data_IF_752057538289
#
_entry.id   IF_752057538289
#
_cell.length_a   1.000
_cell.length_b   1.000
_cell.length_c   1.000
_cell.angle_alpha   90.00
_cell.angle_beta   90.00
_cell.angle_gamma   90.00
#
_symmetry.space_group_name_H-M   'P 1'
#
loop_
_entity.id
_entity.type
_entity.pdbx_description
1 polymer ?
#
# COMPACT_ATOMS: atom_id res chain seq x y z
N UNK A 1 16.20 16.52 5.16
CA UNK A 1 15.32 16.53 3.51
C UNK A 1 15.47 14.69 3.66
N UNK A 2 14.47 14.19 3.72
CA UNK A 2 14.58 12.52 4.30
C UNK A 2 15.03 11.86 3.07
N UNK A 3 16.04 11.50 2.90
CA UNK A 3 17.03 10.70 1.40
C UNK A 3 16.55 9.12 1.69
N UNK A 4 15.39 9.16 1.59
CA UNK A 4 14.75 7.80 1.45
C UNK A 4 15.50 7.33 -0.17
N UNK A 5 16.64 6.87 -0.09
CA UNK A 5 17.55 6.01 -0.87
C UNK A 5 17.15 4.85 -1.85
N UNK A 6 15.68 4.40 -1.61
CA UNK A 6 15.54 3.16 -1.92
C UNK A 6 14.07 3.78 -2.53
N UNK A 7 13.98 3.97 -4.32
CA UNK A 7 12.28 4.39 -4.67
C UNK A 7 11.06 2.95 -4.22
N UNK A 8 11.83 2.60 -4.09
CA UNK A 8 10.79 0.77 -3.90
C UNK A 8 10.26 1.07 -2.19
N UNK A 9 10.77 1.92 -0.88
CA UNK A 9 10.00 2.21 -0.15
C UNK A 9 9.12 2.76 0.01
N UNK A 10 9.82 3.81 -0.95
CA UNK A 10 8.82 5.15 -1.40
C UNK A 10 7.66 4.84 -2.14
N UNK A 11 7.36 3.67 -2.94
CA UNK A 11 6.47 3.47 -3.11
C UNK A 11 5.81 2.89 -2.22
N UNK A 12 6.17 1.29 -1.73
CA UNK A 12 5.87 0.84 -0.30
C UNK A 12 4.63 1.71 0.53
N UNK A 13 5.16 3.23 0.40
CA UNK A 13 4.69 3.99 1.49
C UNK A 13 3.51 4.67 0.65
N UNK A 14 3.36 4.82 -0.48
CA UNK A 14 2.56 5.32 -1.00
C UNK A 14 1.44 4.39 -1.43
N UNK A 15 1.71 3.01 -2.04
CA UNK A 15 0.44 2.27 -1.66
C UNK A 15 -0.18 1.63 -0.61
N UNK A 16 0.87 1.85 0.59
CA UNK A 16 0.28 1.84 1.75
C UNK A 16 -0.85 3.12 2.31
N UNK A 17 -0.25 3.98 1.53
CA UNK A 17 -0.98 5.35 2.27
C UNK A 17 -2.81 5.52 1.65
N UNK A 18 -2.53 4.86 0.22
CA UNK A 18 -3.56 5.07 -0.84
C UNK A 18 -4.65 3.94 -0.02
N UNK A 19 -3.55 2.59 0.32
CA UNK A 19 -4.67 1.60 0.69
C UNK A 19 -5.46 1.81 1.95
N UNK A 20 -4.85 2.82 2.98
CA UNK A 20 -5.40 2.69 4.21
C UNK A 20 -6.44 3.80 3.61
N UNK A 21 -6.24 4.70 3.12
CA UNK A 21 -7.62 5.76 1.99
C UNK A 21 -8.73 5.23 1.59
N UNK A 22 -8.67 4.15 0.73
CA UNK A 22 -9.64 3.50 0.30
C UNK A 22 -10.27 2.46 1.11
N UNK A 23 -9.52 2.07 2.34
CA UNK A 23 -9.97 1.37 3.22
C UNK A 23 -11.25 1.92 4.14
N UNK A 24 -10.68 3.23 4.37
CA UNK A 24 -11.29 3.96 5.57
C UNK A 24 -12.56 4.80 4.40
N UNK A 25 -12.58 5.10 3.18
CA UNK A 25 -13.88 5.38 2.05
C UNK A 25 -14.81 4.02 1.93
N UNK A 26 -13.88 2.90 1.91
CA UNK A 26 -14.67 1.25 1.79
C UNK A 26 -15.70 1.52 2.93
N UNK A 27 -15.16 1.64 4.19
CA UNK A 27 -15.47 0.86 5.13
C UNK A 27 -16.69 2.07 5.74
N UNK A 28 -16.69 3.00 5.22
CA UNK A 28 -17.80 4.44 5.20
C UNK A 28 -18.51 3.76 4.50
N UNK A 29 -18.77 3.75 3.43
CA UNK A 29 -19.20 3.61 2.20
C UNK A 29 -20.34 2.37 2.79
N UNK A 30 -19.48 1.12 3.30
CA UNK A 30 -20.17 0.53 3.63
C UNK A 30 -21.13 0.74 5.12
N UNK A 31 -21.16 1.30 5.77
CA UNK A 31 -21.81 2.05 6.89
C UNK A 31 -23.65 2.16 5.97
N UNK A 32 -23.16 3.27 4.74
CA UNK A 32 -24.12 3.73 4.13
C UNK A 32 -25.00 3.40 3.36
N UNK A 33 -24.09 1.69 3.00
CA UNK A 33 -25.28 1.00 2.01
C UNK A 33 -24.91 0.87 0.68
N UNK A 34 -23.54 1.86 0.36
CA UNK A 34 -23.29 2.16 -0.59
C UNK A 34 -22.48 0.79 -1.77
N UNK A 35 -23.06 0.34 -2.62
CA UNK A 35 -22.43 -0.57 -3.70
C UNK A 35 -21.27 -0.69 -3.80
N UNK A 36 -20.20 0.57 -3.95
CA UNK A 36 -19.55 0.93 -3.93
C UNK A 36 -17.93 0.56 -2.88
N UNK A 37 -18.85 -0.08 -2.00
CA UNK A 37 -18.10 -0.26 -0.78
C UNK A 37 -17.03 -1.82 -0.89
N UNK A 38 -17.49 -2.64 -1.61
CA UNK A 38 -16.61 -3.90 -1.96
C UNK A 38 -15.38 -3.30 -2.78
N UNK A 39 -15.90 -2.43 -3.60
CA UNK A 39 -14.91 -2.73 -4.48
C UNK A 39 -13.81 -1.83 -4.29
N UNK A 40 -14.22 -0.57 -3.24
CA UNK A 40 -13.45 0.37 -2.55
C UNK A 40 -12.24 -0.75 -1.23
N UNK A 41 -12.75 -1.45 -0.60
CA UNK A 41 -12.39 -2.46 0.54
C UNK A 41 -11.33 -2.93 -0.31
N UNK A 42 -11.84 -4.07 -1.68
CA UNK A 42 -10.97 -5.00 -1.75
C UNK A 42 -9.92 -3.88 -2.73
N UNK A 43 -10.17 -2.57 -3.44
CA UNK A 43 -8.75 -1.90 -4.01
C UNK A 43 -7.58 -1.75 -2.96
N UNK A 44 -8.49 -1.43 -1.95
CA UNK A 44 -7.66 -0.92 -0.67
C UNK A 44 -6.41 -2.17 -0.19
N UNK A 45 -7.19 -3.33 -0.11
CA UNK A 45 -6.37 -4.56 0.51
C UNK A 45 -5.37 -4.43 -0.55
N UNK A 46 -5.86 -4.60 -1.49
CA UNK A 46 -4.76 -4.93 -3.06
C UNK A 46 -3.49 -4.02 -2.75
N UNK A 47 -4.17 -2.58 -2.37
CA UNK A 47 -3.02 -1.47 -2.68
C UNK A 47 -2.12 -2.04 -1.35
N UNK A 48 -2.54 -2.34 -0.47
CA UNK A 48 -2.01 -2.63 0.92
C UNK A 48 -0.94 -3.88 0.99
N UNK A 49 -1.15 -5.17 -0.02
CA UNK A 49 -0.43 -5.99 -0.10
C UNK A 49 0.61 -5.96 -1.23
N UNK A 50 0.20 -4.74 -2.36
CA UNK A 50 1.24 -4.13 -3.08
C UNK A 50 2.52 -3.26 -2.36
N UNK A 51 2.14 -2.91 -1.12
CA UNK A 51 2.90 -1.80 -0.58
C UNK A 51 3.75 -2.95 -0.14
N UNK A 52 3.04 -3.98 0.66
CA UNK A 52 4.00 -5.15 1.38
C UNK A 52 5.11 -5.75 0.35
N UNK A 53 4.39 -5.89 -0.88
CA UNK A 53 5.20 -6.40 -1.98
C UNK A 53 7.07 -5.59 -2.51
N UNK A 54 6.38 -4.43 -2.25
CA UNK A 54 7.50 -3.34 -2.35
C UNK A 54 8.99 -2.84 -1.76
N UNK A 55 7.70 -3.50 -0.22
CA UNK A 55 8.29 -2.96 1.14
C UNK A 55 9.73 -4.59 0.90
N UNK A 56 9.32 -5.54 0.75
CA UNK A 56 9.48 -7.37 0.68
C UNK A 56 10.61 -6.82 -0.56
N UNK A 57 10.93 -6.94 -1.52
CA UNK A 57 11.32 -6.32 -2.43
C UNK A 57 12.90 -5.37 -2.09
N UNK A 58 12.57 -4.39 -1.49
CA UNK A 58 13.32 -3.39 -1.56
C UNK A 58 14.64 -3.99 -0.32
N UNK A 59 14.14 -4.78 1.04
CA UNK A 59 14.56 -5.64 1.44
C UNK A 59 15.59 -6.55 1.12
N UNK A 60 14.74 -7.28 -0.22
CA UNK A 60 15.54 -8.56 -0.36
C UNK A 60 16.68 -7.97 -1.25
N UNK A 61 16.77 -6.50 -2.11
CA UNK A 61 17.80 -6.23 -2.82
C UNK A 61 18.72 -5.37 -1.98
N UNK A 62 18.04 -4.71 -0.53
CA UNK A 62 19.76 -4.54 0.63
C UNK A 62 20.32 -5.90 0.98
N UNK A 63 19.81 -6.97 1.21
CA UNK A 63 20.28 -8.53 1.57
C UNK A 63 20.92 -8.84 0.47
N UNK A 64 20.71 -8.83 -0.42
CA UNK A 64 21.19 -9.83 -1.63
C UNK A 64 22.57 -8.49 -2.70
N UNK A 65 22.05 -7.46 -2.22
CA UNK A 65 23.30 -6.43 -2.17
C UNK A 65 24.70 -7.08 -1.34
N UNK A 66 25.44 -8.34 -1.72
CA UNK A 66 26.28 -8.86 -1.00
C UNK A 66 27.34 -7.61 -2.30
N UNK A 67 28.58 -7.20 -1.86
CA UNK A 67 29.66 -6.68 -2.28
C UNK A 67 30.21 -7.77 -3.73
#
# INVERSE_FOLDING_TARGET
>A
MVTIKNKFVLLAAAFWIIGIVLLLIGAWARNHSSDAAGTLLTLGILGQAIGFGFLGFAIMQAVLKKK
#
